data_IF_921574364031
#
_entry.id   IF_921574364031
#
_cell.length_a   1.000
_cell.length_b   1.000
_cell.length_c   1.000
_cell.angle_alpha   90.00
_cell.angle_beta   90.00
_cell.angle_gamma   90.00
#
_symmetry.space_group_name_H-M   'P 1'
#
loop_
_entity.id
_entity.type
_entity.pdbx_description
1 polymer ?
#
# COMPACT_ATOMS: atom_id res chain seq x y z
N UNK A 1 -25.99 -23.16 -4.29
CA UNK A 1 -24.72 -23.70 -3.32
C UNK A 1 -23.54 -24.37 -4.42
N UNK A 2 -23.89 -24.74 -5.30
CA UNK A 2 -22.36 -25.21 -6.66
C UNK A 2 -21.27 -24.13 -6.44
N UNK A 3 -21.95 -22.92 -6.54
CA UNK A 3 -20.74 -21.64 -6.54
C UNK A 3 -19.62 -21.77 -5.92
N UNK A 4 -19.91 -22.01 -4.51
CA UNK A 4 -18.33 -22.20 -3.35
C UNK A 4 -17.85 -23.01 -3.20
N UNK A 5 -17.94 -24.14 -3.77
CA UNK A 5 -17.27 -25.41 -3.89
C UNK A 5 -15.96 -25.23 -5.25
N UNK A 6 -16.21 -24.69 -6.14
CA UNK A 6 -15.25 -24.63 -6.91
C UNK A 6 -14.07 -22.88 -7.02
N UNK A 7 -14.45 -22.47 -6.24
CA UNK A 7 -13.63 -20.68 -5.50
C UNK A 7 -12.61 -21.85 -4.52
N UNK A 8 -12.78 -22.65 -4.13
CA UNK A 8 -11.74 -23.03 -2.93
C UNK A 8 -10.18 -23.18 -3.45
N UNK A 9 -9.94 -22.83 -4.65
CA UNK A 9 -8.54 -23.43 -4.70
C UNK A 9 -8.24 -21.94 -5.51
N UNK A 10 -8.81 -20.69 -5.47
CA UNK A 10 -7.95 -19.95 -6.21
C UNK A 10 -8.03 -18.26 -4.82
N UNK A 11 -6.99 -17.81 -4.48
CA UNK A 11 -6.90 -16.76 -3.73
C UNK A 11 -7.95 -15.53 -4.52
N UNK A 12 -8.37 -14.66 -3.80
CA UNK A 12 -9.21 -14.31 -4.19
C UNK A 12 -8.83 -12.06 -3.21
N UNK A 13 -8.65 -11.43 -3.95
CA UNK A 13 -8.54 -9.84 -3.57
C UNK A 13 -10.07 -9.09 -3.86
N UNK A 14 -10.55 -8.41 -2.76
CA UNK A 14 -11.36 -7.62 -3.36
C UNK A 14 -10.42 -5.89 -2.53
N UNK A 15 -10.77 -4.72 -3.81
CA UNK A 15 -9.90 -4.02 -3.86
C UNK A 15 -10.79 -2.83 -3.98
N UNK A 16 -10.50 -1.32 -3.90
CA UNK A 16 -10.89 -0.60 -4.90
C UNK A 16 -9.51 -0.27 -5.43
N UNK A 17 -10.29 0.33 -7.25
CA UNK A 17 -9.33 0.92 -8.07
C UNK A 17 -8.47 1.80 -7.47
N UNK A 18 -8.53 2.61 -6.20
CA UNK A 18 -8.10 3.71 -6.39
C UNK A 18 -7.25 3.94 -5.27
N UNK A 19 -7.89 2.94 -4.29
CA UNK A 19 -7.20 2.66 -2.59
C UNK A 19 -5.38 2.36 -2.95
N UNK A 20 -4.41 3.89 -2.01
CA UNK A 20 -3.49 3.42 -1.97
C UNK A 20 -3.02 2.34 -1.54
N UNK A 21 -3.69 2.10 -0.33
CA UNK A 21 -3.73 0.38 0.83
C UNK A 21 -3.88 -0.81 -0.50
N UNK A 22 -5.19 -0.41 -1.81
CA UNK A 22 -5.38 -1.59 -1.97
C UNK A 22 -3.87 -1.84 -2.97
N UNK A 23 -3.32 -0.60 -3.63
CA UNK A 23 -1.82 -0.64 -4.66
C UNK A 23 -1.06 -1.64 -3.78
N UNK A 24 -0.66 -1.09 -2.09
CA UNK A 24 0.17 -1.25 -1.39
C UNK A 24 0.06 -3.04 -1.75
N UNK A 25 -0.94 -3.63 -1.25
CA UNK A 25 -1.74 -5.39 -1.35
C UNK A 25 -0.96 -5.55 -2.51
N UNK A 26 -1.81 -5.05 -3.79
CA UNK A 26 -0.66 -5.68 -5.13
C UNK A 26 0.00 -5.50 -5.15
N UNK A 27 1.14 -4.40 -4.95
CA UNK A 27 2.50 -4.63 -4.93
C UNK A 27 3.14 -5.67 -4.17
N UNK A 28 2.71 -6.34 -3.41
CA UNK A 28 3.44 -7.59 -2.40
C UNK A 28 3.01 -8.75 -3.19
N UNK A 29 1.57 -8.47 -3.62
CA UNK A 29 1.26 -9.70 -4.71
C UNK A 29 1.96 -9.80 -6.02
N UNK A 30 2.66 -8.87 -6.46
CA UNK A 30 3.81 -8.92 -7.60
C UNK A 30 4.55 -9.82 -6.97
N UNK A 31 5.29 -8.95 -5.88
CA UNK A 31 6.90 -9.61 -5.31
C UNK A 31 6.43 -10.67 -5.10
N UNK A 32 5.33 -11.32 -5.07
CA UNK A 32 5.38 -12.68 -4.13
C UNK A 32 5.16 -13.78 -5.73
N UNK A 33 4.75 -13.07 -6.78
CA UNK A 33 4.38 -13.67 -8.45
C UNK A 33 2.97 -14.60 -8.27
N UNK A 34 2.35 -14.07 -7.12
CA UNK A 34 1.10 -14.75 -6.35
C UNK A 34 0.16 -14.50 -7.87
N UNK A 35 -0.67 -16.02 -7.99
CA UNK A 35 -1.86 -15.18 -8.70
C UNK A 35 -2.92 -15.40 -7.85
N UNK A 36 -3.19 -14.41 -7.54
CA UNK A 36 -5.34 -13.57 -7.56
C UNK A 36 -6.07 -13.37 -8.16
N UNK A 37 -6.94 -13.88 -7.98
CA UNK A 37 -8.02 -13.24 -8.73
C UNK A 37 -8.31 -11.73 -8.23
N UNK A 38 -8.36 -10.49 -8.79
CA UNK A 38 -8.30 -9.17 -8.31
C UNK A 38 -9.64 -8.50 -8.96
N UNK A 39 -10.79 -8.67 -7.69
CA UNK A 39 -12.18 -7.71 -8.09
C UNK A 39 -11.84 -6.72 -7.60
N UNK A 40 -11.99 -5.72 -8.87
CA UNK A 40 -12.14 -4.00 -8.25
C UNK A 40 -13.61 -3.97 -7.76
N UNK A 41 -13.68 -3.11 -7.17
CA UNK A 41 -15.23 -2.96 -5.91
C UNK A 41 -14.99 -1.30 -5.88
N UNK A 42 -16.08 -0.82 -5.78
CA UNK A 42 -16.42 0.72 -5.20
C UNK A 42 -16.80 0.77 -4.06
N UNK A 43 -17.02 1.63 -3.16
CA UNK A 43 -17.96 1.73 -1.64
C UNK A 43 -19.34 2.02 -2.05
N UNK A 44 -19.71 2.22 -3.40
CA UNK A 44 -21.20 2.27 -4.01
C UNK A 44 -21.78 0.78 -4.38
N UNK A 45 -21.01 0.03 -4.86
CA UNK A 45 -20.82 -1.51 -5.76
C UNK A 45 -20.38 -2.30 -4.59
N UNK A 46 -20.69 -2.59 -3.38
CA UNK A 46 -19.71 -3.53 -2.67
C UNK A 46 -21.03 -4.77 -3.05
N UNK A 47 -20.08 -5.96 -3.42
CA UNK A 47 -21.07 -7.25 -3.41
C UNK A 47 -21.49 -7.57 -1.60
N UNK A 48 -22.86 -8.33 -2.02
CA UNK A 48 -23.31 -8.36 -0.23
C UNK A 48 -22.49 -8.96 0.73
N UNK A 49 -22.02 -10.29 -0.31
CA UNK A 49 -21.08 -11.06 0.62
C UNK A 49 -19.76 -10.49 1.49
N UNK A 50 -19.09 -9.69 1.29
CA UNK A 50 -18.34 -8.79 1.76
C UNK A 50 -18.96 -8.60 2.99
N UNK A 51 -20.30 -7.52 3.59
CA UNK A 51 -20.87 -7.52 4.78
C UNK A 51 -20.49 -8.91 5.22
N UNK A 52 -20.87 -10.23 4.97
CA UNK A 52 -20.79 -10.88 6.11
C UNK A 52 -19.40 -11.41 6.64
N UNK A 53 -18.97 -10.90 5.87
CA UNK A 53 -16.90 -11.53 5.63
C UNK A 53 -16.31 -10.46 6.40
N UNK A 54 -16.43 -9.40 6.42
CA UNK A 54 -16.01 -7.68 6.77
C UNK A 54 -16.52 -7.12 7.46
N UNK A 55 -16.61 -7.11 8.64
CA UNK A 55 -16.98 -6.65 9.82
C UNK A 55 -17.06 -4.76 10.07
N UNK A 56 -15.71 -4.89 9.19
CA UNK A 56 -15.59 -3.03 9.16
C UNK A 56 -16.33 -2.78 7.66
N UNK A 57 -16.48 -3.67 6.93
CA UNK A 57 -17.02 -2.82 5.89
C UNK A 57 -16.29 -1.93 4.79
N UNK A 58 -15.10 -2.52 4.98
CA UNK A 58 -14.11 -1.88 3.39
C UNK A 58 -14.27 -2.69 2.90
N UNK A 59 -13.50 -2.10 2.03
CA UNK A 59 -13.14 -2.61 0.33
C UNK A 59 -12.14 -3.36 0.19
N UNK A 60 -10.90 -3.09 1.10
CA UNK A 60 -9.67 -4.09 0.60
C UNK A 60 -10.41 -5.71 1.74
N UNK A 61 -10.26 -6.73 1.18
CA UNK A 61 -10.61 -7.67 1.46
C UNK A 61 -10.05 -8.80 0.62
N UNK A 62 -8.95 -9.26 1.13
CA UNK A 62 -8.11 -10.81 0.95
C UNK A 62 -9.41 -11.97 1.30
N UNK A 63 -9.65 -13.42 0.74
CA UNK A 63 -9.70 -14.11 0.73
C UNK A 63 -9.06 -15.61 0.37
N UNK A 64 -8.81 -16.46 1.29
CA UNK A 64 -7.69 -17.28 1.32
C UNK A 64 -8.46 -18.49 1.84
N UNK A 65 -9.09 -19.24 0.73
CA UNK A 65 -9.69 -20.63 1.46
C UNK A 65 -10.94 -20.32 2.58
N UNK A 66 -11.01 -20.36 3.74
CA UNK A 66 -11.60 -20.09 4.71
C UNK A 66 -11.28 -19.14 5.39
N UNK A 67 -9.81 -18.63 5.62
CA UNK A 67 -9.35 -17.43 5.92
C UNK A 67 -9.83 -16.14 5.11
N UNK A 68 -10.14 -15.38 5.97
CA UNK A 68 -10.48 -13.88 4.86
C UNK A 68 -9.84 -12.63 6.18
N UNK A 69 -9.59 -11.68 5.27
CA UNK A 69 -8.32 -10.66 5.96
C UNK A 69 -8.74 -9.84 5.24
N UNK A 70 -8.78 -8.20 6.20
CA UNK A 70 -9.40 -7.07 5.69
C UNK A 70 -8.58 -5.97 6.00
N UNK A 71 -7.75 -6.39 7.38
CA UNK A 71 -6.61 -5.36 7.46
C UNK A 71 -4.92 -5.19 6.64
N UNK A 72 -4.77 -4.39 5.49
CA UNK A 72 -3.29 -4.29 4.72
C UNK A 72 -2.65 -4.66 5.41
N UNK A 73 -2.10 -4.28 6.55
CA UNK A 73 -0.86 -4.57 7.03
C UNK A 73 -0.87 -6.17 7.23
N UNK A 74 -1.52 -6.58 7.72
CA UNK A 74 -2.48 -8.35 7.78
C UNK A 74 -1.91 -9.01 7.03
N UNK A 75 -2.73 -8.37 5.96
CA UNK A 75 -2.63 -9.41 4.15
C UNK A 75 -1.40 -8.89 4.15
N UNK A 76 -0.66 -7.93 3.87
CA UNK A 76 0.43 -8.25 3.39
C UNK A 76 1.58 -8.88 4.08
N UNK A 77 1.66 -8.88 5.40
CA UNK A 77 2.95 -9.89 6.39
C UNK A 77 2.43 -11.22 6.12
N UNK A 78 1.01 -11.76 6.05
CA UNK A 78 0.46 -12.46 5.74
C UNK A 78 0.82 -13.55 4.29
N UNK A 79 0.87 -12.45 3.51
CA UNK A 79 0.92 -13.26 2.03
C UNK A 79 2.90 -13.54 2.19
N UNK A 80 3.58 -12.38 2.90
CA UNK A 80 5.06 -12.42 2.99
C UNK A 80 5.38 -14.06 3.62
N UNK A 81 3.98 -14.54 4.85
CA UNK A 81 4.46 -15.88 5.37
C UNK A 81 4.18 -17.09 4.80
N UNK A 82 2.92 -16.56 4.00
CA UNK A 82 2.73 -17.79 2.90
C UNK A 82 3.57 -18.17 1.90
N UNK A 83 4.21 -16.61 1.37
CA UNK A 83 4.88 -16.78 0.27
C UNK A 83 6.22 -16.42 0.63
N UNK A 84 7.49 -17.46 0.97
CA UNK A 84 8.24 -17.07 1.87
C UNK A 84 9.55 -15.88 0.79
N UNK A 85 9.28 -16.31 -0.29
CA UNK A 85 9.96 -16.34 -1.57
C UNK A 85 9.50 -14.93 -2.76
N UNK A 86 10.86 -13.98 -2.78
CA UNK A 86 11.34 -13.23 -2.13
C UNK A 86 10.92 -13.01 -0.55
N UNK A 87 12.01 -12.91 0.48
CA UNK A 87 11.07 -12.10 1.41
C UNK A 87 11.03 -10.85 1.62
N UNK A 88 9.93 -10.25 2.36
CA UNK A 88 9.83 -8.68 1.89
C UNK A 88 10.01 -8.18 3.87
N UNK A 89 9.74 -9.21 4.66
CA UNK A 89 10.01 -8.95 5.97
C UNK A 89 11.41 -9.69 6.31
N UNK A 90 12.52 -8.91 7.19
CA UNK A 90 13.05 -9.15 7.95
C UNK A 90 13.10 -10.69 8.36
N UNK A 91 14.10 -11.41 8.65
CA UNK A 91 14.33 -13.05 9.36
C UNK A 91 14.63 -12.47 11.09
N UNK A 92 16.00 -11.73 10.90
CA UNK A 92 16.24 -11.26 12.40
C UNK A 92 14.91 -10.64 12.90
N UNK A 93 15.35 -11.29 14.17
CA UNK A 93 13.73 -10.19 14.58
C UNK A 93 14.03 -9.14 15.34
N UNK A 94 15.16 -8.80 15.80
CA UNK A 94 15.12 -7.36 15.74
C UNK A 94 15.04 -6.25 14.77
N UNK A 95 15.48 -6.45 13.43
CA UNK A 95 15.28 -5.76 12.47
C UNK A 95 14.31 -5.79 11.58
N UNK A 96 13.33 -7.04 12.20
CA UNK A 96 11.83 -7.30 11.73
C UNK A 96 10.82 -5.82 12.91
N UNK A 97 10.87 -5.87 14.16
CA UNK A 97 10.27 -5.28 15.19
C UNK A 97 10.72 -3.38 14.54
N UNK A 98 12.48 -3.03 14.30
CA UNK A 98 12.03 -1.99 13.53
C UNK A 98 11.09 -2.09 12.38
N UNK A 99 11.28 -2.77 11.54
CA UNK A 99 10.20 -2.64 10.06
C UNK A 99 8.75 -2.74 10.97
N UNK A 100 8.08 -3.26 11.42
CA UNK A 100 6.99 -3.37 12.18
C UNK A 100 6.64 -1.57 12.64
N UNK A 101 7.74 -0.86 13.80
CA UNK A 101 7.34 -0.05 14.15
C UNK A 101 7.84 1.09 13.29
N UNK A 102 8.74 1.07 11.77
CA UNK A 102 8.03 2.06 10.47
C UNK A 102 6.79 2.15 9.63
N UNK A 103 6.34 0.80 9.78
CA UNK A 103 4.81 0.82 8.99
C UNK A 103 4.35 0.99 9.74
N UNK A 104 4.21 0.75 11.46
CA UNK A 104 2.91 1.77 12.21
C UNK A 104 3.27 3.12 11.57
N UNK A 105 4.44 3.93 11.66
CA UNK A 105 4.65 5.17 11.51
C UNK A 105 3.63 5.55 10.08
N UNK A 106 4.34 4.55 8.85
CA UNK A 106 3.58 4.94 8.07
C UNK A 106 2.14 4.86 7.70
N UNK A 107 1.27 4.15 8.56
CA UNK A 107 0.08 3.69 9.04
C UNK A 107 -0.36 4.96 9.33
N UNK A 108 -0.53 5.60 10.63
CA UNK A 108 -0.31 6.29 11.50
C UNK A 108 -0.24 8.02 10.70
N UNK A 109 1.04 8.25 10.71
CA UNK A 109 1.64 9.45 10.43
C UNK A 109 0.92 9.77 9.01
N UNK A 110 1.55 8.87 8.19
CA UNK A 110 0.94 8.84 6.59
C UNK A 110 -0.43 8.45 6.13
N UNK A 111 -0.50 7.37 6.43
CA UNK A 111 -2.34 7.06 5.72
C UNK A 111 -3.05 7.85 6.70
N UNK A 112 -3.19 7.91 7.65
CA UNK A 112 -3.89 8.36 8.67
C UNK A 112 -4.25 9.98 8.33
N UNK A 113 -3.21 10.48 7.54
CA UNK A 113 -3.86 12.22 7.07
C UNK A 113 -4.57 11.82 5.54
N UNK A 114 -5.34 10.82 4.50
CA UNK A 114 -4.94 10.66 3.46
C UNK A 114 -6.63 11.35 3.44
N UNK A 115 -7.29 10.60 4.76
CA UNK A 115 -9.19 11.23 4.81
C UNK A 115 -9.09 12.86 4.75
N UNK A 116 -8.30 13.63 5.09
CA UNK A 116 -8.03 14.62 5.50
C UNK A 116 -7.87 15.47 4.28
N UNK A 117 -6.72 15.09 3.88
CA UNK A 117 -6.76 15.39 2.12
C UNK A 117 -7.76 15.96 1.45
N UNK A 118 -8.27 14.69 1.75
CA UNK A 118 -9.91 15.03 0.84
C UNK A 118 -10.87 15.58 0.85
N UNK A 119 -10.55 16.21 2.16
CA UNK A 119 -11.68 16.90 3.11
C UNK A 119 -12.18 17.86 2.23
N UNK A 120 -13.56 18.53 2.19
CA UNK A 120 -13.96 19.99 1.93
C UNK A 120 -13.68 20.78 2.13
N UNK A 121 -13.19 20.79 3.74
CA UNK A 121 -12.72 22.08 4.15
C UNK A 121 -11.25 22.70 4.13
N UNK A 122 -10.92 23.39 3.49
CA UNK A 122 -9.85 23.93 2.50
C UNK A 122 -8.79 24.28 3.93
N UNK A 123 -9.09 24.68 5.14
CA UNK A 123 -8.62 24.70 6.00
C UNK A 123 -7.92 23.22 6.82
N UNK A 124 -8.70 22.35 6.64
CA UNK A 124 -8.31 20.83 7.10
C UNK A 124 -7.57 19.89 6.31
N UNK A 125 -7.72 20.63 4.61
CA UNK A 125 -6.71 19.90 3.66
C UNK A 125 -5.40 20.67 3.44
N UNK A 126 -5.59 21.83 4.04
CA UNK A 126 -3.93 22.63 3.71
C UNK A 126 -3.27 22.02 4.90
N UNK A 127 -3.77 21.58 5.95
CA UNK A 127 -3.09 21.52 7.26
C UNK A 127 -2.23 19.93 7.41
N UNK A 128 -3.43 18.74 6.81
CA UNK A 128 -2.70 17.51 6.29
C UNK A 128 -1.69 17.66 5.41
N UNK A 129 -1.76 18.28 4.20
CA UNK A 129 -0.92 18.58 2.96
C UNK A 129 0.66 19.08 3.88
N UNK A 130 0.52 20.13 4.24
CA UNK A 130 1.44 20.25 5.49
C UNK A 130 1.93 19.62 6.29
N UNK A 131 1.06 18.80 7.22
CA UNK A 131 1.90 17.25 8.00
C UNK A 131 1.85 16.04 7.36
N UNK A 132 1.79 15.46 6.11
CA UNK A 132 1.65 15.22 5.56
C UNK A 132 3.15 15.29 4.93
N UNK A 133 3.78 16.61 3.94
CA UNK A 133 5.29 16.69 4.09
C UNK A 133 6.20 16.89 5.11
N UNK A 134 5.83 17.05 6.34
CA UNK A 134 6.39 17.20 6.99
C UNK A 134 7.38 15.49 8.16
N UNK A 135 5.79 14.92 7.77
CA UNK A 135 6.33 13.42 8.09
C UNK A 135 7.04 12.79 6.83
N UNK A 136 6.94 12.83 5.76
CA UNK A 136 7.79 12.66 4.52
C UNK A 136 8.74 13.26 4.71
N UNK A 137 9.66 14.34 5.28
CA UNK A 137 10.57 14.82 5.26
C UNK A 137 11.46 14.23 6.81
N UNK A 138 10.31 13.85 7.40
CA UNK A 138 11.61 13.09 8.74
C UNK A 138 11.52 11.46 8.43
N UNK A 139 10.94 11.03 7.37
CA UNK A 139 11.31 9.72 6.62
C UNK A 139 12.57 9.33 6.24
N UNK A 140 12.99 10.59 5.70
CA UNK A 140 14.31 11.01 5.85
C UNK A 140 15.45 10.30 6.17
N UNK A 141 15.47 9.69 7.69
CA UNK A 141 16.17 9.27 8.84
C UNK A 141 16.39 7.77 8.40
N UNK A 142 15.24 7.08 7.71
CA UNK A 142 14.88 5.60 7.18
C UNK A 142 15.67 5.22 5.90
N UNK A 143 16.05 6.29 4.95
CA UNK A 143 16.82 6.05 4.07
C UNK A 143 18.26 6.34 3.82
N UNK A 144 18.83 6.70 5.22
CA UNK A 144 20.16 7.11 5.43
C UNK A 144 21.05 6.15 4.98
N UNK A 145 22.28 6.02 4.17
CA UNK A 145 23.04 5.14 3.03
C UNK A 145 22.93 4.22 2.78
N UNK A 146 20.83 3.67 2.79
CA UNK A 146 20.60 2.18 2.03
C UNK A 146 19.84 3.00 0.78
N UNK A 147 19.50 1.55 0.02
CA UNK A 147 18.76 1.91 -1.37
C UNK A 147 17.29 1.86 -1.11
N UNK A 148 17.05 1.12 0.14
CA UNK A 148 15.08 1.18 -0.04
C UNK A 148 15.58 1.90 1.89
N UNK A 149 13.90 1.67 2.16
CA UNK A 149 13.92 1.98 3.75
C UNK A 149 14.63 0.92 5.20
N UNK A 150 15.39 1.34 5.30
CA UNK A 150 16.30 0.75 6.46
C UNK A 150 17.66 -0.21 6.05
N UNK A 151 17.45 -0.19 4.70
CA UNK A 151 18.36 -1.68 4.13
C UNK A 151 18.69 -1.22 2.65
N UNK A 152 19.27 -2.29 1.77
CA UNK A 152 19.35 -1.93 0.59
C UNK A 152 18.56 -3.16 -0.42
N UNK A 153 17.51 -4.19 0.28
CA UNK A 153 16.77 -4.65 0.02
C UNK A 153 15.53 -4.07 -0.06
N UNK A 154 14.95 -4.40 -1.27
CA UNK A 154 13.60 -4.26 -1.10
C UNK A 154 12.10 -4.74 0.18
N UNK A 155 11.32 -4.41 0.35
CA UNK A 155 10.74 -5.00 1.76
C UNK A 155 9.16 -4.47 1.77
N UNK A 156 8.26 -4.70 2.73
CA UNK A 156 7.02 -4.37 3.28
C UNK A 156 7.24 -2.91 3.41
N UNK A 157 8.21 -2.28 3.66
CA UNK A 157 8.29 -1.01 4.20
C UNK A 157 7.58 -0.44 2.86
N UNK A 158 8.89 -0.55 1.53
CA UNK A 158 8.52 -0.02 0.26
C UNK A 158 7.13 -0.12 -0.37
N UNK A 159 6.69 -0.96 -0.26
CA UNK A 159 5.70 -1.22 -0.95
C UNK A 159 4.57 -0.81 -0.05
N UNK A 160 4.64 -0.75 1.13
CA UNK A 160 3.60 0.43 1.91
C UNK A 160 3.37 1.93 1.63
N UNK A 161 4.93 2.19 1.44
CA UNK A 161 4.95 4.23 1.87
C UNK A 161 5.05 4.01 -0.20
N UNK A 162 4.96 3.53 -1.48
CA UNK A 162 5.25 3.80 -2.64
C UNK A 162 3.57 4.04 -3.26
N UNK A 163 2.43 3.50 -2.50
CA UNK A 163 1.22 4.30 -3.16
C UNK A 163 1.80 5.37 -2.90
N UNK A 164 1.47 6.28 -1.68
CA UNK A 164 1.61 7.61 -0.88
C UNK A 164 2.90 8.09 -1.88
N UNK A 165 3.71 8.31 -2.64
CA UNK A 165 4.92 8.85 -3.01
C UNK A 165 4.22 8.93 -4.40
N UNK A 166 3.88 7.80 -5.26
CA UNK A 166 2.92 7.76 -6.06
C UNK A 166 1.94 9.23 -6.58
N UNK A 167 1.42 9.26 -5.07
CA UNK A 167 0.20 10.37 -5.25
C UNK A 167 0.80 11.59 -5.06
N UNK A 168 1.48 11.91 -4.78
CA UNK A 168 2.23 13.33 -4.63
C UNK A 168 1.89 14.50 -5.17
N UNK A 169 1.68 14.46 -6.43
CA UNK A 169 1.06 15.86 -7.47
C UNK A 169 -0.38 15.49 -7.22
N UNK A 170 -0.81 14.51 -7.34
CA UNK A 170 -2.46 14.24 -6.88
C UNK A 170 -2.67 15.16 -6.00
N UNK A 171 -2.13 14.88 -4.68
CA UNK A 171 -2.07 15.83 -3.12
C UNK A 171 -1.56 17.13 -3.41
N UNK A 172 -1.04 17.96 -4.57
CA UNK A 172 -0.61 18.86 -4.98
C UNK A 172 0.21 19.34 -3.38
N UNK A 173 1.59 18.08 -3.29
CA UNK A 173 2.74 18.15 -2.58
C UNK A 173 3.75 18.01 -3.15
N UNK A 174 4.63 19.23 -3.35
CA UNK A 174 5.82 18.94 -3.57
C UNK A 174 6.62 19.25 -2.72
N UNK A 175 7.70 18.14 -2.48
CA UNK A 175 9.00 18.20 -1.73
C UNK A 175 10.25 18.83 -1.50
N UNK A 176 10.65 19.86 -0.92
CA UNK A 176 12.05 20.69 -0.56
C UNK A 176 12.68 20.36 -1.50
N UNK A 177 13.54 20.69 -1.90
CA UNK A 177 15.47 20.35 -2.47
C UNK A 177 16.08 19.59 -1.57
N UNK A 178 15.90 19.71 -0.31
CA UNK A 178 16.32 18.35 0.36
C UNK A 178 15.17 17.37 0.84
N UNK A 179 14.85 17.40 0.02
CA UNK A 179 13.75 15.92 -0.17
C UNK A 179 13.92 14.92 -1.28
N UNK A 180 14.75 15.90 -2.00
CA UNK A 180 15.65 14.77 -3.22
C UNK A 180 15.77 13.45 -3.20
N UNK A 181 16.33 12.88 -2.00
CA UNK A 181 16.22 11.57 -1.15
C UNK A 181 15.04 10.74 -1.87
N UNK A 182 14.03 11.30 -0.68
CA UNK A 182 12.89 10.62 -1.13
C UNK A 182 12.37 10.24 -2.89
N UNK A 183 12.77 11.67 -3.52
CA UNK A 183 12.08 11.69 -4.50
C UNK A 183 12.82 10.64 -5.58
N UNK A 184 14.46 10.52 -5.47
CA UNK A 184 15.19 9.05 -6.05
C UNK A 184 14.68 7.98 -5.14
N UNK A 185 14.35 7.76 -4.13
CA UNK A 185 13.92 6.52 -3.84
C UNK A 185 12.39 6.16 -4.64
N UNK A 186 11.45 6.66 -4.46
CA UNK A 186 10.44 6.66 -5.40
C UNK A 186 10.65 6.44 -6.65
N UNK A 187 11.50 7.32 -7.41
CA UNK A 187 11.62 7.14 -8.81
C UNK A 187 12.57 5.41 -9.28
N UNK A 188 13.08 5.08 -7.97
CA UNK A 188 13.63 3.64 -8.36
C UNK A 188 12.64 2.35 -7.73
N UNK A 189 11.17 2.78 -6.97
CA UNK A 189 10.47 2.22 -6.95
C UNK A 189 9.47 1.82 -7.91
N UNK A 190 9.08 3.16 -8.38
CA UNK A 190 8.43 3.50 -9.89
C UNK A 190 8.70 2.71 -11.00
N UNK A 191 10.26 1.97 -11.44
CA UNK A 191 10.65 1.30 -12.24
C UNK A 191 10.49 -0.27 -12.11
N UNK A 192 10.34 -0.44 -10.61
CA UNK A 192 9.96 -1.85 -10.59
C UNK A 192 8.95 -2.18 -11.59
N UNK A 193 8.85 -3.74 -11.89
CA UNK A 193 7.89 -4.35 -12.79
C UNK A 193 6.48 -4.28 -11.28
N UNK A 194 6.53 -5.01 -10.55
CA UNK A 194 5.70 -5.07 -9.46
C UNK A 194 5.16 -3.70 -9.18
N UNK A 195 5.29 -2.88 -9.12
CA UNK A 195 4.91 -1.46 -9.32
C UNK A 195 4.02 -1.04 -10.76
N UNK A 196 4.94 -1.30 -11.73
CA UNK A 196 4.15 -0.52 -13.02
C UNK A 196 3.16 -1.54 -13.64
N UNK A 197 3.08 -2.86 -13.14
CA UNK A 197 1.99 -3.28 -14.13
C UNK A 197 0.85 -3.71 -13.04
N UNK A 198 1.17 -3.19 -11.70
CA UNK A 198 0.03 -3.32 -10.99
C UNK A 198 -0.87 -2.19 -10.87
N UNK A 199 -0.57 -1.02 -11.28
CA UNK A 199 -1.30 0.31 -11.32
C UNK A 199 -2.52 -0.47 -11.98
N UNK A 200 -3.48 0.73 -11.38
CA UNK A 200 -5.29 0.41 -12.40
C UNK A 200 -4.83 1.47 -13.13
N UNK A 201 -6.13 1.18 -14.50
CA UNK A 201 -6.00 2.37 -15.35
C UNK A 201 -5.99 3.95 -14.55
N UNK A 202 -7.09 4.09 -13.64
CA UNK A 202 -7.20 5.43 -12.91
C UNK A 202 -6.04 5.65 -11.74
N UNK A 203 -5.01 4.86 -11.40
CA UNK A 203 -3.58 5.40 -10.78
C UNK A 203 -2.67 5.40 -11.71
N UNK A 204 -2.42 5.00 -13.25
CA UNK A 204 -1.68 5.47 -14.03
C UNK A 204 -2.20 6.99 -14.73
N UNK A 205 -2.88 7.49 -14.50
CA UNK A 205 -3.76 8.42 -15.01
C UNK A 205 -3.28 10.04 -14.11
N UNK A 206 -2.92 9.79 -12.76
CA UNK A 206 -2.16 10.34 -11.85
C UNK A 206 -1.34 11.20 -12.08
N UNK A 207 -0.53 10.42 -13.06
CA UNK A 207 1.29 10.70 -13.53
C UNK A 207 1.56 11.01 -14.89
N UNK A 208 0.11 10.87 -15.66
CA UNK A 208 0.05 11.03 -16.95
C UNK A 208 -0.31 12.36 -18.17
N UNK A 209 -0.31 13.35 -16.93
CA UNK A 209 -0.28 14.80 -17.33
C UNK A 209 1.10 15.43 -16.89
N UNK A 210 1.65 14.73 -16.18
CA UNK A 210 3.11 15.53 -15.71
C UNK A 210 4.03 14.72 -17.23
#
# INVERSE_FOLDING_TARGET
MASIANRRSLMVLYSDKYSPLGHAVRIVLAEKDVNVEINYIDDNNKPEILNELNPYNTTLTLIDRDLVLYDPQIIMEYLDERFPHPPLMPVDPVIRAKTRMVLHYIEKDLYGLLGDLKSSGEKKSAAAKLKLKENLMLSLNFLQGSKFFLSDDFSIIDCSIAPILWRLPEYGIELPKSGNPILKYADRIFERHSFVENLSEQEEEIRSEI
#
